data_IF_953849848141
#
_entry.id   IF_953849848141
#
_cell.length_a   1.000
_cell.length_b   1.000
_cell.length_c   1.000
_cell.angle_alpha   90.00
_cell.angle_beta   90.00
_cell.angle_gamma   90.00
#
_symmetry.space_group_name_H-M   'P 1'
#
loop_
_entity.id
_entity.type
_entity.pdbx_description
1 polymer ?
#
# COMPACT_ATOMS: atom_id res chain seq x y z
N UNK A 1 12.30 -20.20 -5.31
CA UNK A 1 10.95 -20.32 -5.79
C UNK A 1 10.34 -20.05 -6.95
N UNK A 2 10.04 -20.12 -7.34
CA UNK A 2 9.56 -18.71 -8.84
C UNK A 2 8.03 -18.48 -9.13
N UNK A 3 7.58 -17.17 -8.82
CA UNK A 3 6.07 -17.27 -9.87
C UNK A 3 5.99 -16.97 -10.98
N UNK A 4 4.46 -16.75 -12.07
CA UNK A 4 4.65 -16.39 -13.12
C UNK A 4 4.58 -14.99 -13.79
N UNK A 5 5.12 -14.28 -14.23
CA UNK A 5 4.78 -12.61 -14.72
C UNK A 5 4.80 -13.15 -16.28
N UNK A 6 3.98 -12.09 -16.45
CA UNK A 6 3.54 -11.70 -17.62
C UNK A 6 1.90 -12.44 -17.87
N UNK A 7 1.22 -12.11 -18.81
CA UNK A 7 0.28 -12.62 -19.13
C UNK A 7 -0.40 -13.19 -20.86
N UNK A 8 0.66 -13.57 -21.58
CA UNK A 8 0.83 -13.98 -22.50
C UNK A 8 1.57 -15.31 -22.61
N UNK A 9 1.51 -16.66 -23.15
CA UNK A 9 2.30 -17.57 -22.96
C UNK A 9 4.09 -16.87 -23.58
N UNK A 10 4.36 -16.61 -24.40
CA UNK A 10 5.22 -16.09 -25.35
C UNK A 10 6.02 -15.24 -24.52
N UNK A 11 5.25 -14.23 -23.56
CA UNK A 11 6.21 -13.35 -22.54
C UNK A 11 6.26 -13.68 -21.22
N UNK A 12 5.91 -15.03 -20.88
CA UNK A 12 6.46 -15.55 -19.59
C UNK A 12 7.97 -14.92 -19.38
N UNK A 13 7.93 -14.87 -17.82
CA UNK A 13 8.89 -15.15 -17.47
C UNK A 13 8.74 -15.34 -16.03
N UNK A 14 9.61 -16.36 -15.44
CA UNK A 14 9.68 -16.93 -13.77
C UNK A 14 10.41 -16.08 -13.48
N UNK A 15 9.59 -15.34 -12.15
CA UNK A 15 10.74 -14.19 -11.20
C UNK A 15 10.82 -15.28 -9.97
N UNK A 16 12.29 -14.76 -9.53
CA UNK A 16 12.68 -15.50 -8.19
C UNK A 16 12.04 -14.77 -7.17
N UNK A 17 11.86 -15.62 -6.29
CA UNK A 17 11.04 -15.42 -4.85
C UNK A 17 11.79 -16.47 -3.84
N UNK A 18 11.85 -15.29 -2.63
CA UNK A 18 12.43 -16.64 -1.44
C UNK A 18 11.34 -17.84 -1.43
N UNK A 19 12.03 -18.88 -1.11
CA UNK A 19 11.12 -19.98 -0.58
C UNK A 19 10.35 -20.41 0.71
N UNK A 20 9.55 -19.36 0.79
CA UNK A 20 9.05 -19.15 2.15
C UNK A 20 7.24 -19.19 1.39
N UNK A 21 6.36 -19.75 2.64
CA UNK A 21 4.95 -19.96 2.59
C UNK A 21 4.36 -18.72 2.22
N UNK A 22 4.72 -17.42 3.13
CA UNK A 22 4.55 -16.30 3.11
C UNK A 22 4.65 -15.65 1.56
N UNK A 23 5.83 -16.22 0.76
CA UNK A 23 5.60 -15.63 -0.97
C UNK A 23 4.65 -16.25 -1.57
N UNK A 24 4.01 -17.36 -1.30
CA UNK A 24 2.62 -17.63 -2.47
C UNK A 24 1.35 -16.65 -2.33
N UNK A 25 0.78 -16.84 -3.51
CA UNK A 25 -0.71 -15.62 -3.89
C UNK A 25 -1.33 -16.12 -4.64
N UNK A 26 -2.32 -16.26 -3.84
CA UNK A 26 -3.94 -17.00 -4.58
C UNK A 26 -4.03 -16.83 -5.68
N UNK A 27 -3.91 -15.53 -6.28
CA UNK A 27 -3.85 -15.36 -7.94
C UNK A 27 -3.08 -15.68 -9.09
N UNK A 28 -1.86 -16.23 -8.95
CA UNK A 28 -1.37 -17.00 -9.45
C UNK A 28 -0.82 -18.03 -9.74
N UNK A 29 0.05 -18.57 -10.32
CA UNK A 29 1.23 -19.99 -9.92
C UNK A 29 2.47 -19.88 -9.53
N UNK A 30 3.05 -20.82 -8.94
CA UNK A 30 4.59 -20.61 -8.13
C UNK A 30 5.11 -22.31 -8.84
N UNK A 31 6.25 -22.09 -9.33
CA UNK A 31 6.86 -23.30 -9.59
C UNK A 31 7.66 -23.35 -8.35
N UNK A 32 8.78 -24.50 -7.68
CA UNK A 32 9.45 -24.98 -7.19
C UNK A 32 9.96 -25.90 -8.05
N UNK A 33 11.63 -25.43 -8.58
CA UNK A 33 12.68 -26.94 -9.09
C UNK A 33 13.09 -27.19 -7.90
N UNK A 34 13.13 -28.89 -8.05
CA UNK A 34 13.75 -29.66 -7.03
C UNK A 34 14.76 -30.15 -8.17
N UNK A 35 15.93 -29.95 -8.25
CA UNK A 35 16.93 -30.58 -9.21
C UNK A 35 17.09 -31.45 -8.72
N UNK A 36 17.53 -31.80 -7.35
CA UNK A 36 17.89 -33.24 -6.69
C UNK A 36 16.98 -34.27 -6.82
N UNK A 37 15.57 -34.49 -6.93
CA UNK A 37 14.85 -35.56 -7.18
C UNK A 37 13.81 -35.26 -8.80
N UNK A 38 14.87 -34.70 -9.39
CA UNK A 38 13.96 -34.13 -10.83
C UNK A 38 12.35 -33.99 -11.13
N UNK A 39 12.02 -33.24 -9.93
CA UNK A 39 10.67 -32.74 -9.85
C UNK A 39 10.70 -31.65 -9.70
N UNK A 40 9.61 -30.50 -10.52
CA UNK A 40 9.48 -29.60 -10.49
C UNK A 40 7.72 -29.35 -9.80
N UNK A 41 7.88 -29.10 -8.77
CA UNK A 41 6.58 -28.97 -8.13
C UNK A 41 5.34 -27.50 -8.83
N UNK A 42 4.30 -27.56 -9.45
CA UNK A 42 3.49 -26.55 -9.55
C UNK A 42 2.90 -26.06 -8.47
N UNK A 43 2.10 -24.82 -8.07
CA UNK A 43 1.62 -24.56 -6.78
C UNK A 43 0.42 -23.55 -7.62
N UNK A 44 -0.80 -23.97 -7.58
CA UNK A 44 -2.16 -23.32 -8.26
C UNK A 44 -2.78 -22.59 -7.03
N UNK A 45 -2.82 -21.24 -7.30
CA UNK A 45 -3.53 -20.49 -6.25
C UNK A 45 -4.80 -20.63 -6.67
N UNK A 46 -6.00 -20.78 -5.61
CA UNK A 46 -7.31 -20.72 -5.37
C UNK A 46 -8.00 -19.44 -6.57
N UNK A 47 -7.62 -18.39 -6.87
CA UNK A 47 -8.10 -18.05 -7.64
C UNK A 47 -6.91 -17.39 -8.90
N UNK A 48 -6.25 -18.36 -9.16
CA UNK A 48 -5.56 -18.27 -10.63
C UNK A 48 -6.48 -18.63 -11.48
N UNK A 49 -6.07 -17.89 -12.64
CA UNK A 49 -7.22 -17.59 -13.63
C UNK A 49 -6.28 -18.90 -14.54
N UNK A 50 -7.02 -18.86 -15.61
CA UNK A 50 -6.75 -20.24 -16.67
C UNK A 50 -5.51 -20.07 -17.19
N UNK A 51 -5.70 -18.44 -17.72
CA UNK A 51 -4.61 -17.88 -18.67
C UNK A 51 -3.41 -17.65 -18.33
N UNK A 52 -3.74 -17.35 -16.61
CA UNK A 52 -2.13 -17.64 -16.24
C UNK A 52 -1.27 -18.93 -15.78
N UNK A 53 -2.43 -20.04 -15.35
CA UNK A 53 -2.29 -21.44 -15.48
C UNK A 53 -1.34 -21.49 -16.63
N UNK A 54 -1.56 -21.20 -18.05
CA UNK A 54 -1.88 -21.77 -19.43
C UNK A 54 -0.04 -21.06 -19.26
N UNK A 55 -0.05 -19.49 -18.90
CA UNK A 55 1.68 -18.83 -18.98
C UNK A 55 1.85 -19.80 -18.30
N UNK A 56 2.19 -20.52 -16.91
CA UNK A 56 3.14 -20.64 -16.19
C UNK A 56 3.12 -22.05 -16.62
N UNK A 57 2.22 -23.70 -17.57
CA UNK A 57 2.34 -24.43 -17.88
C UNK A 57 3.49 -24.22 -18.94
N UNK A 58 3.19 -22.90 -20.16
CA UNK A 58 4.08 -22.98 -21.60
C UNK A 58 5.69 -22.55 -20.60
N UNK A 59 5.94 -21.77 -19.85
CA UNK A 59 6.94 -21.21 -18.68
C UNK A 59 7.67 -22.57 -18.71
N UNK A 60 7.07 -23.74 -17.65
CA UNK A 60 7.54 -24.84 -17.29
C UNK A 60 8.19 -25.50 -18.68
N UNK A 61 7.11 -25.84 -19.40
CA UNK A 61 7.45 -26.66 -20.88
C UNK A 61 8.88 -26.20 -21.19
N UNK A 62 8.98 -24.59 -21.59
CA UNK A 62 10.37 -24.03 -22.25
C UNK A 62 11.34 -24.65 -21.17
N UNK A 63 11.46 -24.04 -19.89
CA UNK A 63 12.32 -24.55 -18.64
C UNK A 63 12.54 -26.03 -18.98
N UNK A 64 11.58 -26.76 -19.42
CA UNK A 64 11.79 -28.42 -19.07
C UNK A 64 13.06 -28.84 -20.35
N UNK A 65 12.37 -28.44 -21.63
CA UNK A 65 13.18 -28.31 -23.05
C UNK A 65 14.70 -27.86 -23.00
N UNK A 66 14.64 -26.31 -22.33
CA UNK A 66 16.08 -25.96 -22.21
C UNK A 66 17.00 -26.14 -21.56
N UNK A 67 16.57 -26.80 -20.23
CA UNK A 67 17.11 -27.40 -18.94
C UNK A 67 18.40 -26.14 -18.51
N UNK A 68 18.29 -25.30 -18.11
CA UNK A 68 19.45 -24.31 -18.04
C UNK A 68 20.34 -24.56 -16.39
N UNK A 69 21.36 -24.50 -16.88
CA UNK A 69 22.61 -25.17 -15.82
C UNK A 69 22.33 -24.06 -14.19
N UNK A 70 22.56 -23.05 -14.84
CA UNK A 70 21.87 -22.11 -13.73
C UNK A 70 20.94 -22.55 -12.59
N UNK A 71 20.09 -23.08 -13.05
CA UNK A 71 18.95 -23.81 -12.42
C UNK A 71 18.89 -25.23 -11.72
N UNK A 72 20.71 -25.67 -12.01
CA UNK A 72 21.03 -26.78 -12.09
C UNK A 72 20.84 -27.74 -12.60
N UNK A 73 19.61 -27.70 -13.51
CA UNK A 73 18.94 -28.56 -14.48
C UNK A 73 20.33 -29.43 -15.55
N UNK A 74 19.93 -30.95 -15.74
CA UNK A 74 21.08 -31.78 -16.24
C UNK A 74 20.66 -32.00 -17.14
N UNK A 75 20.94 -32.04 -19.07
CA UNK A 75 20.66 -32.25 -19.87
C UNK A 75 20.06 -33.99 -19.91
N UNK A 76 20.80 -34.76 -19.22
CA UNK A 76 20.15 -36.13 -19.34
C UNK A 76 18.98 -36.54 -18.40
N UNK A 77 18.40 -35.28 -17.51
CA UNK A 77 17.88 -36.06 -17.03
C UNK A 77 16.05 -35.51 -17.48
N UNK A 78 15.31 -36.46 -17.14
CA UNK A 78 13.88 -36.01 -17.41
C UNK A 78 12.85 -35.64 -16.25
N UNK A 79 12.70 -34.32 -16.45
CA UNK A 79 12.26 -33.41 -15.08
C UNK A 79 10.84 -33.98 -15.23
N UNK A 80 9.70 -34.36 -13.74
CA UNK A 80 8.70 -34.77 -13.59
C UNK A 80 7.56 -33.50 -13.78
N UNK A 81 6.41 -32.69 -13.60
CA UNK A 81 6.11 -31.76 -12.77
C UNK A 81 4.82 -32.05 -12.14
N UNK A 82 4.59 -31.94 -10.99
CA UNK A 82 3.88 -32.51 -9.86
C UNK A 82 3.09 -31.11 -9.81
N UNK A 83 1.09 -31.23 -10.13
CA UNK A 83 0.67 -29.65 -9.74
C UNK A 83 -0.13 -30.06 -8.16
N UNK A 84 -0.24 -28.46 -7.44
CA UNK A 84 -0.71 -28.87 -6.71
C UNK A 84 -1.85 -27.21 -6.32
N UNK A 85 -2.96 -28.04 -6.04
CA UNK A 85 -4.03 -26.57 -5.80
C UNK A 85 -4.07 -25.80 -4.43
N UNK A 86 -4.25 -24.57 -4.34
CA UNK A 86 -4.94 -23.76 -2.90
C UNK A 86 -5.48 -24.51 -2.28
N UNK A 87 -4.96 -24.86 -0.86
CA UNK A 87 -6.06 -25.69 0.07
C UNK A 87 -6.33 -27.29 -0.39
N UNK A 88 -5.83 -27.25 -1.54
CA UNK A 88 -5.62 -28.73 -1.34
C UNK A 88 -4.32 -29.64 -0.93
N UNK A 89 -3.46 -28.79 -0.58
CA UNK A 89 -1.85 -29.36 -0.29
C UNK A 89 -1.45 -30.41 0.06
N UNK A 90 -0.84 -31.67 -0.35
CA UNK A 90 -0.71 -32.63 0.74
C UNK A 90 0.74 -32.14 1.49
N UNK A 91 1.12 -33.23 2.27
CA UNK A 91 2.23 -33.41 2.88
C UNK A 91 3.54 -33.13 1.98
N UNK A 92 3.77 -33.56 1.16
CA UNK A 92 4.65 -33.78 -0.16
C UNK A 92 4.76 -32.19 -1.01
N UNK A 93 4.04 -31.55 -0.47
CA UNK A 93 4.25 -30.03 -1.37
C UNK A 93 4.72 -29.61 -0.06
N UNK A 94 4.37 -29.21 1.03
CA UNK A 94 4.83 -28.82 2.53
C UNK A 94 6.00 -28.86 2.60
N UNK A 95 6.30 -30.37 2.72
CA UNK A 95 8.02 -30.56 2.74
C UNK A 95 9.11 -29.90 1.79
N UNK A 96 8.52 -29.48 0.93
CA UNK A 96 9.43 -28.45 0.02
C UNK A 96 10.03 -27.35 1.01
N UNK A 97 8.96 -27.14 1.62
CA UNK A 97 9.70 -25.96 2.77
C UNK A 97 10.12 -25.76 4.00
N UNK A 98 10.45 -27.53 3.96
CA UNK A 98 11.53 -27.79 5.32
C UNK A 98 10.64 -27.89 6.52
N UNK A 99 11.39 -27.34 7.27
CA UNK A 99 10.78 -26.94 8.90
C UNK A 99 10.28 -25.69 8.99
N UNK A 100 10.08 -24.66 7.90
CA UNK A 100 9.09 -23.53 7.76
C UNK A 100 7.88 -23.50 7.10
N UNK A 101 7.80 -25.24 6.76
CA UNK A 101 6.63 -25.52 5.86
C UNK A 101 5.18 -26.17 7.09
N UNK A 102 5.15 -25.65 8.54
CA UNK A 102 3.57 -25.27 9.24
C UNK A 102 2.91 -24.79 8.60
N UNK A 103 1.81 -24.77 8.19
CA UNK A 103 0.94 -23.43 7.63
C UNK A 103 0.12 -23.10 8.74
N UNK A 104 0.39 -21.92 8.87
CA UNK A 104 -0.74 -21.16 9.20
C UNK A 104 -1.14 -20.47 8.05
N UNK A 105 -2.67 -20.74 7.73
CA UNK A 105 -3.13 -20.13 6.60
C UNK A 105 -3.08 -18.40 6.50
N UNK A 106 -2.87 -17.93 7.66
CA UNK A 106 -2.41 -16.01 7.76
C UNK A 106 -1.54 -16.15 7.31
N UNK A 107 -0.48 -16.45 6.20
CA UNK A 107 1.13 -16.34 6.58
C UNK A 107 1.24 -15.28 4.83
N UNK A 108 -0.01 -15.77 4.05
CA UNK A 108 0.07 -15.07 2.74
C UNK A 108 -1.28 -14.33 2.15
N UNK A 109 -2.35 -14.21 3.43
CA UNK A 109 -3.44 -14.09 3.19
C UNK A 109 -4.40 -14.73 1.95
N UNK A 110 -4.52 -15.95 2.31
CA UNK A 110 -5.31 -16.80 1.81
C UNK A 110 -6.60 -16.65 0.84
N UNK A 111 -7.36 -16.51 -0.47
CA UNK A 111 -8.46 -16.39 -0.62
C UNK A 111 -9.24 -17.22 -1.38
N UNK A 112 -8.73 -18.42 -0.50
CA UNK A 112 -9.87 -19.97 -0.43
C UNK A 112 -10.84 -19.69 -0.08
N UNK A 113 -11.30 -19.09 1.06
CA UNK A 113 -12.48 -18.87 2.04
C UNK A 113 -13.24 -17.77 1.75
N UNK A 114 -12.86 -16.55 0.19
CA UNK A 114 -13.11 -15.66 0.29
C UNK A 114 -14.40 -15.66 -0.96
N UNK A 115 -15.61 -15.21 -0.94
CA UNK A 115 -16.71 -15.28 -2.13
C UNK A 115 -16.37 -14.51 -3.23
N UNK A 116 -15.24 -13.66 -2.90
CA UNK A 116 -15.22 -12.45 -3.91
C UNK A 116 -14.67 -12.74 -5.40
N UNK A 117 -14.71 -12.66 -6.61
CA UNK A 117 -14.57 -12.74 -7.93
C UNK A 117 -12.96 -11.98 -8.09
N UNK A 118 -11.95 -12.18 -8.55
CA UNK A 118 -10.96 -11.36 -8.49
C UNK A 118 -10.18 -11.90 -9.92
N UNK A 119 -10.90 -11.59 -10.83
CA UNK A 119 -10.98 -11.80 -12.20
C UNK A 119 -10.80 -9.82 -13.08
N UNK A 120 -10.08 -9.08 -12.28
CA UNK A 120 -9.58 -7.38 -12.87
C UNK A 120 -8.21 -7.51 -12.07
N UNK A 121 -7.81 -6.41 -13.50
CA UNK A 121 -6.54 -5.56 -13.07
C UNK A 121 -6.52 -4.83 -12.10
N UNK A 122 -5.53 -4.71 -10.69
CA UNK A 122 -5.65 -3.74 -9.90
C UNK A 122 -5.01 -2.72 -10.59
N UNK A 123 -5.19 -1.27 -10.01
CA UNK A 123 -4.79 -0.16 -10.54
C UNK A 123 -4.19 0.69 -9.87
N UNK A 124 -3.02 1.37 -10.09
CA UNK A 124 -2.48 2.40 -8.88
C UNK A 124 -2.26 3.57 -9.16
N UNK A 125 -2.40 4.67 -8.66
CA UNK A 125 -2.37 5.55 -9.01
C UNK A 125 -1.55 6.65 -8.12
N UNK A 126 0.03 7.65 -8.36
CA UNK A 126 0.59 8.18 -7.84
C UNK A 126 -0.18 10.03 -7.28
N UNK A 127 -0.56 10.03 -6.40
CA UNK A 127 -1.08 11.65 -6.13
C UNK A 127 -0.29 12.44 -5.35
N UNK A 128 0.05 13.18 -6.17
CA UNK A 128 1.21 14.18 -5.58
C UNK A 128 0.72 15.91 -5.80
N UNK A 129 1.61 16.62 -5.35
CA UNK A 129 1.48 18.07 -5.64
C UNK A 129 2.59 18.63 -6.24
N UNK A 130 3.51 17.46 -6.06
CA UNK A 130 4.94 18.17 -6.27
C UNK A 130 5.01 19.32 -7.83
N UNK A 131 4.19 19.11 -8.65
CA UNK A 131 3.96 19.93 -9.81
C UNK A 131 3.38 21.59 -9.34
N UNK A 132 2.68 21.83 -8.36
CA UNK A 132 1.92 22.74 -7.86
C UNK A 132 0.55 22.81 -7.98
N UNK A 133 0.09 21.61 -8.55
CA UNK A 133 -1.22 21.28 -8.44
C UNK A 133 -1.27 19.71 -7.78
N UNK A 134 -2.54 19.56 -7.08
CA UNK A 134 -2.43 18.15 -6.98
C UNK A 134 -3.20 16.87 -8.06
N UNK A 135 -2.04 16.44 -8.49
CA UNK A 135 -3.15 15.31 -9.71
C UNK A 135 -2.49 13.57 -8.87
N UNK A 136 -3.36 13.07 -9.65
CA UNK A 136 -3.68 11.51 -9.46
C UNK A 136 -3.21 10.88 -10.99
N UNK A 137 -2.12 10.07 -10.87
CA UNK A 137 -1.36 10.00 -12.20
C UNK A 137 -1.21 8.53 -12.09
N UNK A 138 -1.98 7.70 -13.28
CA UNK A 138 -2.18 6.66 -13.15
C UNK A 138 -0.47 5.83 -13.04
N UNK A 139 -0.28 4.74 -12.38
CA UNK A 139 1.01 4.25 -12.98
C UNK A 139 0.53 3.02 -13.45
N UNK A 140 1.03 2.36 -14.91
CA UNK A 140 0.91 1.30 -15.86
C UNK A 140 2.08 0.16 -15.67
N UNK A 141 1.26 -0.66 -15.52
CA UNK A 141 2.45 -2.25 -15.72
C UNK A 141 2.17 -2.22 -16.58
N UNK A 142 3.82 -2.52 -17.16
CA UNK A 142 4.81 -2.36 -18.62
C UNK A 142 4.54 -3.81 -19.40
N UNK A 143 4.06 -5.00 -19.02
CA UNK A 143 3.58 -6.40 -19.46
C UNK A 143 1.89 -6.19 -19.07
N UNK A 144 1.04 -5.36 -18.97
CA UNK A 144 -0.20 -5.62 -19.36
C UNK A 144 -0.73 -5.38 -20.73
N UNK A 145 -1.70 -6.49 -20.73
CA UNK A 145 -2.59 -6.70 -21.64
C UNK A 145 -3.80 -6.16 -21.69
N UNK A 146 -4.37 -5.74 -22.69
CA UNK A 146 -5.56 -4.54 -23.28
C UNK A 146 -6.50 -6.02 -22.66
N UNK A 147 -6.64 -7.50 -23.10
CA UNK A 147 -7.72 -8.57 -23.22
C UNK A 147 -7.60 -9.47 -21.95
N UNK A 148 -6.38 -10.04 -21.33
CA UNK A 148 -5.70 -10.24 -20.06
C UNK A 148 -5.53 -9.87 -18.85
N UNK A 149 -6.38 -10.38 -17.86
CA UNK A 149 -6.27 -9.66 -16.72
C UNK A 149 -4.65 -9.92 -15.89
N UNK A 150 -4.17 -8.81 -15.28
CA UNK A 150 -2.77 -8.70 -14.96
C UNK A 150 -2.82 -9.18 -13.16
N UNK A 151 -2.95 -9.89 -12.32
CA UNK A 151 -3.36 -10.43 -11.07
C UNK A 151 -2.48 -9.52 -10.14
N UNK A 152 -0.93 -9.51 -10.48
CA UNK A 152 -0.12 -8.60 -9.63
C UNK A 152 0.75 -7.92 -10.37
N UNK A 153 0.42 -6.77 -10.93
CA UNK A 153 1.29 -5.78 -12.03
C UNK A 153 1.65 -4.60 -11.51
N UNK A 154 1.90 -4.71 -10.11
CA UNK A 154 2.84 -3.75 -9.39
C UNK A 154 3.12 -4.81 -8.39
N UNK A 155 5.05 -3.97 -8.08
CA UNK A 155 5.54 -4.44 -6.92
C UNK A 155 5.59 -3.49 -5.91
N UNK A 156 6.61 -3.50 -4.75
CA UNK A 156 6.18 -2.71 -3.37
C UNK A 156 7.54 -1.55 -3.77
N UNK A 157 8.22 -1.64 -4.52
CA UNK A 157 9.11 -0.95 -5.18
C UNK A 157 8.42 0.55 -6.30
N UNK A 158 7.18 0.14 -6.52
CA UNK A 158 6.71 1.15 -7.28
C UNK A 158 5.74 2.09 -6.42
N UNK A 159 5.39 1.79 -5.06
CA UNK A 159 5.21 2.24 -3.99
C UNK A 159 6.31 3.05 -3.00
N UNK A 160 7.78 2.29 -3.10
CA UNK A 160 8.81 2.92 -2.17
C UNK A 160 9.65 3.50 -2.79
N UNK A 161 9.53 3.81 -3.96
CA UNK A 161 10.63 4.58 -4.39
C UNK A 161 10.58 5.85 -4.67
N UNK A 162 9.08 5.98 -4.68
CA UNK A 162 8.51 7.46 -5.18
C UNK A 162 9.02 8.82 -4.17
N UNK A 163 9.28 9.35 -4.00
CA UNK A 163 9.65 10.82 -3.26
C UNK A 163 8.73 11.35 -2.22
N UNK A 164 9.16 10.93 -0.97
CA UNK A 164 8.09 10.86 0.39
C UNK A 164 7.89 12.44 0.82
N UNK A 165 6.92 13.30 1.23
CA UNK A 165 5.57 12.77 1.49
C UNK A 165 5.36 12.34 0.49
N UNK A 166 3.98 10.61 0.29
CA UNK A 166 3.41 10.83 -1.01
C UNK A 166 2.51 10.10 -0.40
N UNK A 167 1.12 9.69 -1.81
CA UNK A 167 0.23 9.16 -1.61
C UNK A 167 0.51 8.26 -2.84
N UNK A 168 -0.62 6.75 -2.38
CA UNK A 168 -0.62 5.98 -3.65
C UNK A 168 -2.34 5.25 -3.44
N UNK A 169 -3.18 5.89 -4.39
CA UNK A 169 -4.28 4.90 -4.59
C UNK A 169 -4.24 3.78 -5.12
N UNK A 170 -4.56 2.98 -4.35
CA UNK A 170 -4.78 1.51 -5.23
C UNK A 170 -6.29 0.92 -5.12
N UNK A 171 -6.45 0.74 -6.21
CA UNK A 171 -7.97 0.54 -6.49
C UNK A 171 -7.34 -1.27 -6.78
N UNK A 172 -8.30 -2.39 -6.01
CA UNK A 172 -8.37 -3.68 -5.62
C UNK A 172 -9.56 -3.98 -5.80
N UNK A 173 -10.99 -3.33 -6.74
CA UNK A 173 -11.53 -3.47 -7.24
C UNK A 173 -12.93 -3.47 -5.77
N UNK A 174 -13.16 -4.32 -5.22
CA UNK A 174 -13.85 -4.64 -4.59
C UNK A 174 -13.24 -3.64 -2.99
N UNK A 175 -11.82 -3.24 -2.84
CA UNK A 175 -11.40 -2.82 -1.97
C UNK A 175 -10.57 -1.43 -2.52
N UNK A 176 -10.77 -0.21 -1.92
CA UNK A 176 -9.54 0.81 -2.70
C UNK A 176 -8.37 1.10 -1.21
N UNK A 177 -7.74 1.04 -1.48
CA UNK A 177 -6.81 1.50 -0.70
C UNK A 177 -5.77 2.70 -1.22
N UNK A 178 -6.09 3.55 0.34
CA UNK A 178 -4.86 5.13 -0.08
C UNK A 178 -3.60 4.76 1.01
N UNK A 179 -2.90 4.41 0.02
CA UNK A 179 -1.40 4.39 0.73
C UNK A 179 -0.79 5.34 1.30
N UNK A 180 -0.88 5.98 2.10
CA UNK A 180 0.74 6.94 2.97
C UNK A 180 1.75 6.61 3.65
N UNK A 181 2.57 7.82 2.93
CA UNK A 181 3.92 7.51 3.54
C UNK A 181 4.15 8.91 4.00
N UNK A 182 4.53 9.51 5.11
CA UNK A 182 4.98 10.45 5.87
C UNK A 182 6.03 11.02 5.89
N UNK A 183 6.86 10.27 6.12
CA UNK A 183 8.50 10.26 6.51
C UNK A 183 9.19 9.45 4.94
N UNK A 184 10.48 10.60 5.04
CA UNK A 184 11.38 9.70 3.88
C UNK A 184 12.21 8.24 4.53
N UNK A 185 12.60 7.72 3.16
CA UNK A 185 13.61 6.64 3.83
C UNK A 185 14.64 6.29 3.25
N UNK A 186 15.61 5.58 3.60
CA UNK A 186 16.65 4.99 3.19
C UNK A 186 18.20 5.85 3.40
N UNK A 187 19.19 6.07 2.27
CA UNK A 187 20.64 6.31 2.75
C UNK A 187 20.56 7.90 2.72
N UNK A 188 19.22 8.36 1.60
CA UNK A 188 19.64 9.63 1.38
C UNK A 188 18.86 10.59 2.44
N UNK A 189 18.09 9.88 3.69
CA UNK A 189 17.57 10.62 4.76
C UNK A 189 18.60 11.37 5.40
N UNK A 190 19.06 12.58 5.31
CA UNK A 190 20.13 13.25 6.53
C UNK A 190 19.12 13.04 7.68
N UNK A 191 20.25 13.94 8.96
CA UNK A 191 19.70 14.59 10.18
C UNK A 191 18.44 15.91 9.99
N UNK A 192 19.09 16.43 8.58
CA UNK A 192 18.52 17.35 8.29
C UNK A 192 17.22 17.37 7.62
N UNK A 193 17.04 16.28 6.92
CA UNK A 193 15.51 15.40 6.28
C UNK A 193 14.09 15.48 7.39
N UNK A 194 14.68 14.83 8.50
CA UNK A 194 14.28 14.26 9.82
C UNK A 194 13.84 15.44 10.40
N UNK A 195 14.96 16.57 10.60
CA UNK A 195 14.69 18.03 11.29
C UNK A 195 13.44 19.25 10.39
N UNK A 196 13.99 18.77 8.92
CA UNK A 196 13.15 19.49 8.23
C UNK A 196 11.62 18.98 8.29
N UNK A 197 11.58 17.80 8.36
CA UNK A 197 10.08 17.04 8.05
C UNK A 197 9.08 17.39 9.32
N UNK A 198 9.74 18.12 10.64
CA UNK A 198 9.62 18.61 11.97
C UNK A 198 9.04 19.84 11.54
N UNK A 199 9.37 20.59 10.58
CA UNK A 199 8.94 22.23 10.58
C UNK A 199 7.21 22.03 10.46
N UNK A 200 6.91 23.22 10.82
CA UNK A 200 5.21 23.94 10.66
C UNK A 200 4.46 23.84 9.51
N UNK A 201 5.27 24.41 8.60
CA UNK A 201 5.14 24.36 6.71
C UNK A 201 5.03 23.23 6.41
N UNK A 202 6.19 21.93 6.53
CA UNK A 202 5.86 20.57 5.98
C UNK A 202 4.41 19.92 6.08
N UNK A 203 4.16 20.06 7.57
CA UNK A 203 3.26 19.37 8.03
C UNK A 203 2.17 20.22 7.72
N UNK A 204 1.84 21.35 7.43
CA UNK A 204 0.88 21.76 6.46
C UNK A 204 0.43 21.69 5.17
N UNK A 205 2.00 21.39 4.70
CA UNK A 205 1.79 21.12 2.90
C UNK A 205 1.01 19.74 3.21
N UNK A 206 1.75 18.63 3.93
CA UNK A 206 1.14 17.65 4.31
C UNK A 206 -0.54 17.00 4.33
N UNK A 207 -0.62 17.84 5.34
CA UNK A 207 -1.67 17.82 6.27
C UNK A 207 -3.07 18.10 4.38
N UNK A 208 -2.80 19.33 3.67
CA UNK A 208 -3.62 19.94 2.93
C UNK A 208 -3.54 19.09 1.98
N UNK A 209 -2.25 17.80 1.09
CA UNK A 209 -1.92 17.08 0.13
C UNK A 209 -2.98 15.78 0.60
N UNK A 210 -3.14 15.67 1.84
CA UNK A 210 -3.62 14.32 2.26
C UNK A 210 -5.34 14.44 2.52
N UNK A 211 -5.38 15.51 2.73
CA UNK A 211 -6.88 16.21 2.53
C UNK A 211 -7.68 15.70 1.00
N UNK A 212 -6.53 16.25 0.24
CA UNK A 212 -6.84 16.29 -1.46
C UNK A 212 -6.93 14.51 -1.80
N UNK A 213 -5.90 14.01 -1.05
CA UNK A 213 -5.64 12.48 -1.29
C UNK A 213 -7.10 11.94 -1.16
N UNK A 214 -7.48 11.92 0.31
CA UNK A 214 -8.37 11.69 0.85
C UNK A 214 -9.90 11.58 -0.10
N UNK A 215 -10.02 13.03 0.18
CA UNK A 215 -11.25 13.67 -0.91
C UNK A 215 -11.67 12.70 -2.20
N UNK A 216 -10.33 12.71 -2.88
CA UNK A 216 -9.91 11.91 -4.16
C UNK A 216 -10.58 11.03 -4.32
N UNK A 217 -9.76 9.86 -3.09
CA UNK A 217 -9.91 8.27 -3.10
C UNK A 217 -11.30 8.20 -3.06
N UNK A 218 -12.33 9.40 -1.93
CA UNK A 218 -13.73 9.03 -1.41
C UNK A 218 -14.32 8.75 -2.59
N UNK A 219 -14.05 10.02 -3.96
CA UNK A 219 -14.66 10.71 -4.56
C UNK A 219 -14.58 9.31 -6.01
N UNK A 220 -13.19 8.59 -6.15
CA UNK A 220 -12.98 7.92 -6.58
C UNK A 220 -14.07 6.33 -6.27
N UNK A 221 -14.06 6.13 -4.88
CA UNK A 221 -15.27 4.90 -4.93
C UNK A 221 -16.46 5.47 -5.12
N UNK A 222 -16.98 6.72 -4.96
CA UNK A 222 -18.41 6.91 -5.59
C UNK A 222 -18.72 6.61 -6.61
N UNK A 223 -17.56 7.71 -7.66
CA UNK A 223 -17.46 7.34 -9.30
C UNK A 223 -17.62 5.75 -9.60
N UNK A 224 -16.69 4.81 -8.52
CA UNK A 224 -16.40 3.59 -9.20
C UNK A 224 -18.10 2.91 -9.36
N UNK A 225 -18.76 3.01 -8.57
CA UNK A 225 -20.21 2.48 -8.06
C UNK A 225 -20.75 3.50 -7.34
N UNK A 226 -21.55 3.82 -7.66
CA UNK A 226 -22.31 5.05 -6.88
C UNK A 226 -23.62 4.23 -5.90
N UNK A 227 -23.98 3.41 -6.73
CA UNK A 227 -25.10 2.21 -5.92
C UNK A 227 -24.45 1.90 -4.45
N UNK A 228 -23.24 1.01 -4.90
CA UNK A 228 -22.76 0.26 -3.93
C UNK A 228 -20.94 0.95 -4.05
N UNK A 229 -20.69 1.80 -3.55
CA UNK A 229 -19.51 2.28 -3.29
C UNK A 229 -18.44 1.28 -2.98
N UNK A 230 -17.31 0.56 -3.25
CA UNK A 230 -16.40 -0.16 -2.70
C UNK A 230 -15.98 0.97 -1.10
N UNK A 231 -15.50 0.04 -0.09
CA UNK A 231 -14.65 0.25 0.98
C UNK A 231 -13.67 1.03 0.35
N UNK A 232 -13.37 2.07 0.90
CA UNK A 232 -11.65 2.72 0.86
C UNK A 232 -11.27 3.00 2.32
N UNK A 233 -10.33 2.80 2.27
CA UNK A 233 -9.24 2.39 3.49
C UNK A 233 -7.78 3.36 3.23
N UNK A 234 -7.78 3.51 4.67
CA UNK A 234 -6.28 4.38 4.68
C UNK A 234 -5.14 3.44 5.45
N UNK A 235 -3.99 3.04 4.58
CA UNK A 235 -3.30 2.51 5.39
C UNK A 235 -1.50 3.03 5.37
N UNK A 236 -0.93 2.84 6.36
CA UNK A 236 0.23 3.44 6.92
C UNK A 236 1.58 2.48 5.99
N UNK A 237 2.64 3.65 4.87
CA UNK A 237 3.65 2.61 4.80
C UNK A 237 4.30 2.12 6.46
N UNK A 238 4.96 0.63 5.62
CA UNK A 238 5.73 0.04 6.93
C UNK A 238 4.41 -1.04 7.65
N UNK A 239 3.25 -0.11 7.72
CA UNK A 239 2.77 -0.65 8.74
C UNK A 239 1.20 -1.14 7.78
N UNK A 240 1.49 -1.64 6.72
CA UNK A 240 0.28 -2.17 6.11
C UNK A 240 -0.48 -3.41 6.41
N UNK A 241 -1.73 -4.04 6.80
CA UNK A 241 -1.90 -5.27 6.94
C UNK A 241 -1.93 -6.08 5.83
N UNK A 242 -1.93 -7.40 5.91
CA UNK A 242 -1.76 -8.56 5.04
C UNK A 242 -3.10 -8.89 4.23
N UNK A 243 -4.15 -8.16 3.77
CA UNK A 243 -5.01 -7.91 2.58
C UNK A 243 -3.97 -6.64 2.07
N UNK A 244 -3.83 -5.58 2.39
CA UNK A 244 -2.22 -4.83 1.06
C UNK A 244 -1.11 -5.50 0.63
N UNK A 245 -0.57 -5.78 1.43
CA UNK A 245 0.97 -6.92 1.42
C UNK A 245 0.60 -7.85 0.44
N UNK A 246 -0.79 -8.43 0.20
CA UNK A 246 -1.13 -9.71 -0.70
C UNK A 246 -1.69 -9.20 -1.71
N UNK A 247 -1.63 -7.85 -2.31
CA UNK A 247 -2.08 -7.62 -3.44
C UNK A 247 -0.63 -7.04 -4.27
N UNK A 248 1.08 -7.64 -3.80
CA UNK A 248 2.18 -7.24 -4.66
C UNK A 248 2.62 -8.75 -4.32
N UNK A 249 3.51 -9.20 -5.84
CA UNK A 249 4.05 -10.28 -5.93
C UNK A 249 4.99 -10.95 -4.79
N UNK A 250 5.39 -9.83 -4.18
CA UNK A 250 6.51 -10.26 -3.18
C UNK A 250 5.94 -8.76 -1.76
N UNK A 251 6.15 -8.81 -0.58
CA UNK A 251 6.30 -8.18 0.27
C UNK A 251 7.57 -8.21 1.12
N UNK A 252 7.74 -7.12 1.82
CA UNK A 252 8.99 -7.55 2.28
C UNK A 252 8.30 -6.57 3.60
N UNK A 253 8.38 -6.31 5.09
CA UNK A 253 8.19 -5.98 5.93
C UNK A 253 9.51 -4.82 6.22
N UNK A 254 9.29 -3.50 6.46
CA UNK A 254 9.92 -2.26 6.08
C UNK A 254 10.14 -1.87 7.89
N UNK A 255 10.82 -2.10 8.79
CA UNK A 255 10.62 -1.99 10.20
C UNK A 255 11.73 -0.43 10.44
N UNK A 256 11.98 -0.30 9.64
CA UNK A 256 12.56 1.24 9.62
C UNK A 256 11.76 2.53 9.53
N UNK A 257 10.86 1.71 8.37
CA UNK A 257 9.78 2.76 8.01
C UNK A 257 8.41 2.73 9.13
N UNK A 258 8.34 1.23 9.58
CA UNK A 258 7.11 1.21 10.59
C UNK A 258 6.98 1.82 12.18
N UNK A 259 8.44 1.54 12.30
CA UNK A 259 8.97 2.30 13.94
C UNK A 259 8.31 3.90 13.39
N UNK A 260 8.82 4.95 12.53
CA UNK A 260 8.39 6.17 12.51
C UNK A 260 7.20 6.51 12.30
N UNK A 261 6.40 5.85 11.90
CA UNK A 261 4.81 5.71 11.79
C UNK A 261 4.01 5.08 13.08
N UNK A 262 4.94 3.98 13.74
CA UNK A 262 4.27 3.61 15.70
C UNK A 262 4.72 5.22 16.72
N UNK A 263 5.62 5.86 16.35
CA UNK A 263 5.51 7.14 17.20
C UNK A 263 4.43 8.09 16.82
N UNK A 264 4.12 8.40 16.06
CA UNK A 264 2.49 8.62 15.03
C UNK A 264 1.37 7.97 15.89
N UNK A 265 1.88 6.80 16.77
CA UNK A 265 0.66 6.33 17.16
C UNK A 265 -0.35 5.32 16.37
N UNK A 266 0.05 5.33 15.25
CA UNK A 266 -0.21 4.20 13.79
C UNK A 266 0.02 3.02 14.56
N UNK A 267 -0.72 1.65 14.07
CA UNK A 267 -0.42 -0.12 14.59
C UNK A 267 -0.62 -0.47 13.24
N UNK A 268 0.68 -1.25 13.52
CA UNK A 268 0.98 -2.84 12.38
C UNK A 268 -0.59 -3.26 12.06
N UNK A 269 -1.15 -3.28 10.47
CA UNK A 269 -2.18 -3.85 10.04
C UNK A 269 -3.42 -2.85 10.01
N UNK A 270 -3.25 -1.75 10.65
CA UNK A 270 -4.45 -0.70 10.70
C UNK A 270 -4.85 -0.22 9.50
N UNK A 271 -6.65 -0.41 9.49
CA UNK A 271 -6.84 0.17 8.07
C UNK A 271 -7.95 1.22 8.81
N UNK A 272 -8.06 2.01 8.48
CA UNK A 272 -8.87 3.24 8.56
C UNK A 272 -10.15 3.82 8.02
N UNK A 273 -11.08 3.73 7.97
CA UNK A 273 -11.82 4.18 6.73
C UNK A 273 -11.68 5.27 6.18
N UNK A 274 -11.79 5.49 5.15
CA UNK A 274 -11.29 7.12 4.34
C UNK A 274 -12.41 8.08 4.75
N UNK A 275 -13.89 8.03 5.19
CA UNK A 275 -14.61 8.71 5.80
C UNK A 275 -14.65 8.73 7.02
N UNK A 276 -14.12 8.38 7.64
CA UNK A 276 -14.15 8.22 9.31
C UNK A 276 -12.88 9.33 9.26
N UNK A 277 -11.70 9.16 8.37
CA UNK A 277 -10.09 9.79 8.63
C UNK A 277 -11.04 11.16 8.31
N UNK A 278 -11.47 11.45 7.03
CA UNK A 278 -12.48 12.64 6.17
C UNK A 278 -13.06 13.26 8.00
N UNK A 279 -13.75 12.76 8.00
CA UNK A 279 -14.95 13.28 9.31
C UNK A 279 -14.27 13.90 10.24
N UNK A 280 -12.77 14.06 10.49
CA UNK A 280 -11.88 14.62 11.29
C UNK A 280 -11.44 15.86 10.73
N UNK A 281 -11.27 16.16 9.60
CA UNK A 281 -10.85 17.68 8.45
C UNK A 281 -12.29 18.54 8.77
N UNK A 282 -12.53 18.84 10.36
CA UNK A 282 -13.70 19.85 10.53
C UNK A 282 -12.79 21.11 10.15
N UNK A 283 -14.00 22.20 9.51
CA UNK A 283 -13.83 23.69 9.39
C UNK A 283 -13.43 24.53 10.64
N UNK A 284 -14.56 23.52 12.14
CA UNK A 284 -14.49 24.36 13.05
C UNK A 284 -14.36 23.05 14.20
N UNK A 285 -13.62 23.82 15.22
CA UNK A 285 -13.16 23.08 16.53
C UNK A 285 -13.31 23.79 17.56
N UNK A 286 -13.28 23.25 18.67
CA UNK A 286 -13.71 23.86 20.40
C UNK A 286 -12.98 24.96 20.55
N UNK A 287 -12.35 25.79 21.44
CA UNK A 287 -11.25 26.33 22.03
C UNK A 287 -10.41 25.24 23.04
N UNK A 288 -11.76 24.07 23.27
CA UNK A 288 -11.07 23.09 24.16
C UNK A 288 -10.11 22.33 23.60
N UNK A 289 -10.84 21.90 22.16
CA UNK A 289 -10.21 20.92 21.68
C UNK A 289 -8.69 21.49 21.30
N UNK A 290 -8.67 22.46 20.43
CA UNK A 290 -7.45 23.03 20.25
C UNK A 290 -6.33 23.49 21.26
N UNK A 291 -6.60 23.14 22.16
CA UNK A 291 -5.28 23.61 23.56
C UNK A 291 -4.98 22.26 24.00
N UNK A 292 -5.85 20.73 23.70
CA UNK A 292 -5.77 19.75 24.00
C UNK A 292 -4.44 19.38 23.29
N UNK A 293 -3.18 18.43 23.50
CA UNK A 293 -2.28 17.67 23.22
C UNK A 293 -2.45 15.90 23.35
N UNK A 294 -2.10 15.23 22.05
CA UNK A 294 -1.76 15.63 20.54
C UNK A 294 -2.73 16.82 19.83
N UNK A 295 -2.81 17.31 18.80
CA UNK A 295 -4.07 17.52 18.58
C UNK A 295 -4.54 16.76 17.38
N UNK A 296 -6.53 17.20 17.35
CA UNK A 296 -6.47 16.80 15.82
C UNK A 296 -5.96 16.62 14.70
N UNK A 297 -5.47 15.33 14.43
CA UNK A 297 -5.20 15.04 12.74
C UNK A 297 -5.41 16.17 11.85
N UNK A 298 -4.46 16.78 10.89
CA UNK A 298 -5.19 17.26 9.70
C UNK A 298 -4.80 19.47 10.32
N UNK A 299 -4.48 19.21 11.88
CA UNK A 299 -5.09 20.73 11.52
C UNK A 299 -3.40 21.37 11.61
N UNK A 300 -3.77 22.69 11.42
CA UNK A 300 -2.59 23.46 11.12
C UNK A 300 -1.82 24.04 12.65
N UNK A 301 -0.93 23.95 12.79
CA UNK A 301 -0.31 24.15 14.74
C UNK A 301 -0.26 25.68 14.61
N UNK A 302 0.38 26.22 13.20
CA UNK A 302 0.37 27.86 13.15
C UNK A 302 -0.78 28.51 13.10
N UNK A 303 -1.60 28.04 12.71
CA UNK A 303 -3.48 28.93 12.56
C UNK A 303 -4.44 28.09 13.33
N UNK A 304 -3.81 27.93 14.76
CA UNK A 304 -5.20 26.90 15.56
C UNK A 304 -6.37 27.76 15.39
N UNK A 305 -6.85 29.45 15.73
CA UNK A 305 -7.31 30.54 15.99
C UNK A 305 -8.47 30.44 14.43
N UNK A 306 -7.72 29.74 13.07
CA UNK A 306 -8.67 29.98 12.24
C UNK A 306 -9.88 29.03 12.36
N UNK A 307 -9.58 27.57 13.05
CA UNK A 307 -10.29 27.04 13.14
C UNK A 307 -11.49 26.80 14.27
N UNK A 308 -11.49 27.91 14.88
CA UNK A 308 -12.29 28.23 16.11
C UNK A 308 -13.65 28.63 15.41
N UNK A 309 -14.75 28.84 15.88
CA UNK A 309 -16.29 29.37 15.90
C UNK A 309 -16.12 31.26 15.68
N UNK A 310 -17.22 31.63 15.44
CA UNK A 310 -17.24 32.91 15.79
C UNK A 310 -17.01 32.99 17.23
N UNK A 311 -17.84 33.06 18.07
CA UNK A 311 -17.97 33.24 19.61
C UNK A 311 -16.79 33.04 20.47
N UNK A 312 -16.07 31.62 19.88
CA UNK A 312 -15.06 31.29 20.76
C UNK A 312 -14.20 31.89 20.03
N UNK A 313 -13.76 32.20 19.09
CA UNK A 313 -12.59 33.40 18.48
C UNK A 313 -12.61 34.43 19.29
N UNK A 314 -13.69 35.25 19.38
CA UNK A 314 -13.71 36.65 20.79
C UNK A 314 -13.56 36.34 21.51
N UNK A 315 -13.63 35.08 22.28
CA UNK A 315 -13.66 34.74 23.81
C UNK A 315 -11.78 34.67 23.77
N UNK A 316 -11.43 33.62 23.13
CA UNK A 316 -10.12 33.39 23.25
C UNK A 316 -9.22 34.85 22.82
N UNK A 317 -9.39 35.54 21.90
CA UNK A 317 -8.52 36.25 21.39
C UNK A 317 -9.21 38.22 21.80
N UNK A 318 -10.33 37.96 22.44
CA UNK A 318 -10.69 38.77 22.76
C UNK A 318 -11.05 40.06 21.68
N UNK A 319 -11.25 39.87 20.57
CA UNK A 319 -11.56 40.79 19.62
C UNK A 319 -12.27 39.98 18.14
N UNK A 320 -12.55 40.82 16.90
CA UNK A 320 -13.08 39.99 15.88
C UNK A 320 -11.68 39.25 15.37
N UNK A 321 -12.12 38.55 14.37
CA UNK A 321 -11.30 37.70 12.72
C UNK A 321 -10.48 39.17 12.56
N UNK A 322 -11.67 39.74 12.09
CA UNK A 322 -11.24 41.12 11.10
C UNK A 322 -9.98 41.72 11.77
N UNK A 323 -10.63 42.28 13.01
CA UNK A 323 -9.46 43.34 13.62
C UNK A 323 -7.79 42.32 14.26
N UNK A 324 -8.64 41.37 14.64
CA UNK A 324 -6.70 40.50 14.71
C UNK A 324 -6.00 40.42 13.38
N UNK A 325 -6.56 40.15 12.23
CA UNK A 325 -5.68 40.31 11.44
C UNK A 325 -5.16 41.13 10.28
N UNK A 326 -5.60 42.33 11.48
CA UNK A 326 -5.58 43.64 10.65
C UNK A 326 -3.84 44.33 11.80
N UNK A 327 -3.68 42.87 12.61
CA UNK A 327 -2.58 43.43 13.71
C UNK A 327 -1.31 42.81 13.40
N UNK A 328 -0.37 43.70 13.81
CA UNK A 328 1.27 43.08 12.83
C UNK A 328 1.29 41.92 13.90
N UNK A 329 2.22 40.66 12.92
CA UNK A 329 2.37 39.84 13.01
C UNK A 329 2.91 39.05 14.60
N UNK A 330 3.31 39.79 15.11
CA UNK A 330 4.55 39.46 16.13
C UNK A 330 3.10 39.91 17.73
N UNK A 331 2.04 40.58 17.19
CA UNK A 331 0.96 41.20 18.60
C UNK A 331 -0.27 39.51 18.11
N UNK A 332 -0.32 39.05 16.87
CA UNK A 332 -0.92 38.12 16.72
C UNK A 332 -0.59 36.90 17.23
N UNK A 333 0.82 36.36 17.27
CA UNK A 333 1.90 35.35 17.69
C UNK A 333 1.18 35.33 19.09
N UNK A 334 1.59 36.73 19.64
CA UNK A 334 1.84 37.05 21.32
C UNK A 334 -0.12 36.56 21.88
N UNK A 335 -0.62 36.86 21.15
CA UNK A 335 -1.95 37.02 21.48
C UNK A 335 -2.50 35.34 21.82
N UNK A 336 -2.27 34.47 20.31
CA UNK A 336 -1.94 33.36 20.49
C UNK A 336 -1.66 32.18 21.05
N UNK A 337 -0.12 32.21 21.92
CA UNK A 337 0.53 32.05 22.90
C UNK A 337 -0.31 32.52 24.47
N UNK A 338 -0.57 33.49 24.45
CA UNK A 338 -1.71 34.01 25.29
C UNK A 338 -2.35 32.56 25.93
N UNK A 339 -3.33 32.24 24.83
CA UNK A 339 -4.67 31.59 24.23
C UNK A 339 -4.54 30.26 24.29
N UNK A 340 -3.11 29.79 24.48
CA UNK A 340 -2.03 27.93 24.66
C UNK A 340 -2.74 27.78 22.94
N UNK A 341 -3.18 29.19 21.83
CA UNK A 341 -3.17 28.20 20.51
C UNK A 341 -1.87 28.55 19.59
N UNK A 342 -0.80 28.47 19.98
CA UNK A 342 0.91 28.35 19.67
C UNK A 342 1.37 27.36 19.57
#
# INVERSE_FOLDING_TARGET
MFYVRGVVPNEATLVEVETRAQSLRSRTAFAFINASVHTIYVWIGCKCLDQTREVMQKAIENLINHKSCELSLKADVNYVTKEFAEGSEGKEFWDVFGSHGLPTKRLYYSSVDSPLTFDYTPRLFHMTSSSGEFTAKEILCSYRSGHNVTPYPFTQEDVYSAQQPTFFLLDNHNQIFLWESKYGFGKDVTEDTEANAATGSQNIRWNAERKCALDSALAYCFAKNSAEPPNGFVVCAGLEPDSFCGLFPQWMYREDVADLHKQDGRKPGEMLAIQEVLSQYRSQYSLEELRRRPLPEGLNALCLESYLGVEEFQEALGMSREDFYCLPVWRQTHLKQKANLF
#
